data_IF_681115949696
#
_entry.id   IF_681115949696
#
_cell.length_a   1.000
_cell.length_b   1.000
_cell.length_c   1.000
_cell.angle_alpha   90.00
_cell.angle_beta   90.00
_cell.angle_gamma   90.00
#
_symmetry.space_group_name_H-M   'P 1'
#
loop_
_entity.id
_entity.type
_entity.pdbx_description
1 polymer ?
#
# COMPACT_ATOMS: atom_id res chain seq x y z
N UNK A 1 38.79 41.36 33.41
CA UNK A 1 40.46 40.59 33.88
C UNK A 1 39.57 38.98 33.62
N UNK A 2 40.24 38.47 32.65
CA UNK A 2 40.27 37.15 32.53
C UNK A 2 39.01 36.60 31.77
N UNK A 3 39.23 35.85 30.77
CA UNK A 3 39.96 35.25 29.86
C UNK A 3 40.03 33.48 30.00
N UNK A 4 39.53 33.20 28.63
CA UNK A 4 39.74 31.24 28.46
C UNK A 4 39.25 30.71 29.06
N UNK A 5 38.34 29.56 28.89
CA UNK A 5 38.71 28.22 27.69
C UNK A 5 37.91 27.45 27.96
N UNK A 6 37.89 26.40 26.60
CA UNK A 6 37.06 25.39 27.08
C UNK A 6 36.63 25.25 25.76
N UNK A 7 36.78 25.39 23.95
CA UNK A 7 36.32 24.65 22.94
C UNK A 7 36.80 23.80 22.57
N UNK A 8 37.20 22.41 22.95
CA UNK A 8 37.86 21.77 22.91
C UNK A 8 37.46 20.00 23.27
N UNK A 9 36.69 19.17 21.93
CA UNK A 9 36.83 17.74 22.07
C UNK A 9 35.24 17.06 22.72
N UNK A 10 34.68 17.22 22.08
CA UNK A 10 34.17 16.02 21.85
C UNK A 10 33.81 15.03 20.01
N UNK A 11 35.01 15.15 20.07
CA UNK A 11 35.49 13.83 18.67
C UNK A 11 35.53 12.84 19.32
N UNK A 12 35.25 11.78 18.45
CA UNK A 12 35.29 10.14 18.55
C UNK A 12 34.90 9.65 19.65
N UNK A 13 33.42 9.13 18.73
CA UNK A 13 33.62 7.80 18.84
C UNK A 13 32.40 7.32 17.71
N UNK A 14 32.51 6.55 16.51
CA UNK A 14 32.40 5.61 15.64
C UNK A 14 30.55 6.36 15.12
N UNK A 15 30.60 6.40 13.65
CA UNK A 15 31.38 5.76 12.63
C UNK A 15 30.36 6.24 11.49
N UNK A 16 30.78 6.48 9.96
CA UNK A 16 30.28 6.47 9.13
C UNK A 16 29.22 5.84 8.49
N UNK A 17 28.60 6.72 8.02
CA UNK A 17 27.49 6.21 6.72
C UNK A 17 27.36 7.86 6.22
N UNK A 18 28.75 8.13 5.19
CA UNK A 18 28.23 9.07 4.21
C UNK A 18 27.12 8.89 3.32
N UNK A 19 25.80 8.89 3.44
CA UNK A 19 24.30 8.84 2.47
C UNK A 19 24.62 10.24 1.64
N UNK A 20 25.35 9.98 0.72
CA UNK A 20 25.31 11.14 -0.10
C UNK A 20 23.43 11.56 -0.81
N UNK A 21 23.46 12.77 -1.11
CA UNK A 21 22.02 13.38 -0.94
C UNK A 21 21.59 12.54 -2.74
N UNK A 22 22.60 11.93 -3.79
CA UNK A 22 21.85 11.09 -4.90
C UNK A 22 21.22 9.94 -4.21
N UNK A 23 21.59 9.01 -3.04
CA UNK A 23 21.03 7.85 -2.53
C UNK A 23 19.68 8.04 -1.77
N UNK A 24 18.98 9.18 -1.07
CA UNK A 24 17.83 10.15 -1.55
C UNK A 24 16.76 10.15 -2.23
N UNK A 25 17.65 10.64 -3.56
CA UNK A 25 16.46 10.65 -4.95
C UNK A 25 16.47 9.51 -5.21
N UNK A 26 17.71 8.41 -4.76
CA UNK A 26 17.03 7.52 -5.63
C UNK A 26 16.02 6.19 -4.99
N UNK A 27 16.22 6.63 -3.57
CA UNK A 27 14.87 5.44 -3.00
C UNK A 27 13.60 6.31 -3.34
N UNK A 28 13.18 7.75 -3.55
CA UNK A 28 12.24 8.44 -3.95
C UNK A 28 11.57 8.07 -5.42
N UNK A 29 12.47 7.82 -6.24
CA UNK A 29 11.87 7.34 -7.67
C UNK A 29 11.94 5.88 -7.59
N UNK A 30 11.86 5.15 -6.53
CA UNK A 30 11.93 3.45 -7.23
C UNK A 30 12.94 2.91 -7.67
N UNK A 31 13.79 3.80 -8.26
CA UNK A 31 14.70 2.62 -8.94
C UNK A 31 15.97 2.04 -8.02
N UNK A 32 15.83 0.20 -7.96
CA UNK A 32 16.81 -0.04 -7.47
C UNK A 32 18.40 -0.16 -7.75
N UNK A 33 18.76 0.35 -7.06
CA UNK A 33 20.70 0.05 -6.79
C UNK A 33 20.66 -1.50 -7.24
N UNK A 34 21.03 -1.06 -8.64
CA UNK A 34 21.56 -2.61 -9.32
C UNK A 34 23.11 -2.77 -8.45
N UNK A 35 23.11 -3.79 -7.67
CA UNK A 35 24.11 -4.50 -7.06
C UNK A 35 24.86 -5.27 -8.78
N UNK A 36 26.30 -4.95 -8.78
CA UNK A 36 26.39 -5.40 -9.61
C UNK A 36 27.22 -7.27 -9.70
N UNK A 37 26.10 -7.96 -9.50
CA UNK A 37 26.29 -9.75 -10.06
C UNK A 37 25.59 -10.42 -11.63
N UNK A 38 26.37 -10.27 -12.30
CA UNK A 38 26.36 -10.82 -13.62
C UNK A 38 25.40 -11.95 -13.79
N UNK A 39 24.62 -11.73 -14.77
CA UNK A 39 23.77 -13.00 -15.08
C UNK A 39 24.49 -14.29 -15.50
N UNK A 40 23.93 -15.57 -14.65
CA UNK A 40 24.61 -16.66 -15.30
C UNK A 40 23.29 -16.78 -16.39
N UNK A 41 23.56 -17.23 -17.46
CA UNK A 41 22.61 -17.80 -18.24
C UNK A 41 22.50 -19.03 -18.23
N UNK A 42 20.81 -19.00 -18.04
CA UNK A 42 20.28 -20.54 -18.40
C UNK A 42 20.69 -21.09 -19.91
N UNK A 43 21.48 -22.48 -20.19
CA UNK A 43 21.50 -23.14 -21.00
C UNK A 43 19.91 -23.41 -21.78
N UNK A 44 19.38 -22.87 -22.70
CA UNK A 44 18.30 -23.42 -23.83
C UNK A 44 18.91 -23.73 -24.93
N UNK A 45 19.50 -24.80 -25.26
CA UNK A 45 19.46 -25.85 -26.23
C UNK A 45 18.13 -26.46 -26.39
N UNK A 46 17.40 -25.91 -27.41
CA UNK A 46 16.55 -27.17 -27.94
C UNK A 46 16.84 -27.06 -29.52
N UNK A 47 17.51 -28.13 -30.08
CA UNK A 47 17.44 -28.44 -31.26
C UNK A 47 17.29 -29.90 -31.94
N UNK A 48 16.74 -30.13 -33.14
CA UNK A 48 16.24 -31.31 -33.23
C UNK A 48 16.79 -32.55 -33.74
N UNK A 49 16.23 -33.83 -33.96
CA UNK A 49 16.07 -34.82 -35.07
C UNK A 49 16.81 -35.63 -35.19
N UNK A 50 16.71 -36.85 -35.14
CA UNK A 50 16.88 -38.11 -35.82
C UNK A 50 18.05 -39.08 -35.65
N UNK A 51 17.58 -40.27 -35.17
CA UNK A 51 18.35 -41.62 -35.57
C UNK A 51 19.30 -42.28 -34.88
N UNK A 52 19.79 -43.36 -34.45
CA UNK A 52 19.53 -44.69 -34.98
C UNK A 52 19.84 -45.23 -33.56
N UNK A 53 19.27 -46.66 -33.49
CA UNK A 53 19.88 -48.05 -33.83
C UNK A 53 20.69 -48.39 -32.75
N UNK A 54 20.60 -48.96 -31.24
CA UNK A 54 21.21 -50.60 -30.83
C UNK A 54 20.03 -51.08 -29.34
N UNK A 55 19.90 -51.64 -29.56
CA UNK A 55 18.80 -52.86 -28.68
C UNK A 55 19.75 -53.49 -27.60
N UNK A 56 19.20 -53.43 -26.25
CA UNK A 56 19.71 -54.77 -25.38
C UNK A 56 18.24 -54.71 -24.52
N UNK A 57 17.78 -55.64 -24.60
CA UNK A 57 16.52 -56.24 -23.87
C UNK A 57 16.87 -56.70 -22.33
N UNK A 58 16.05 -56.72 -21.16
CA UNK A 58 16.10 -57.28 -19.89
C UNK A 58 14.96 -56.12 -18.94
N UNK A 59 13.84 -56.40 -18.59
CA UNK A 59 13.22 -58.08 -18.52
C UNK A 59 12.34 -57.59 -17.24
N UNK A 60 11.27 -58.04 -17.43
CA UNK A 60 9.84 -56.90 -16.91
C UNK A 60 9.40 -56.69 -15.17
N UNK A 61 9.16 -55.98 -14.70
CA UNK A 61 8.22 -55.90 -13.06
C UNK A 61 7.16 -55.37 -13.55
N UNK A 62 5.99 -55.72 -13.41
CA UNK A 62 4.50 -55.03 -12.66
C UNK A 62 4.96 -54.10 -11.83
N UNK A 63 4.23 -52.76 -12.01
CA UNK A 63 4.37 -51.59 -10.11
C UNK A 63 2.89 -50.98 -10.93
N UNK A 64 1.88 -51.18 -10.59
CA UNK A 64 1.00 -50.49 -9.37
C UNK A 64 0.46 -49.78 -10.30
N UNK A 65 -0.49 -49.58 -10.55
CA UNK A 65 -2.16 -48.50 -9.89
C UNK A 65 -1.49 -47.23 -9.60
N UNK A 66 -2.32 -46.31 -9.43
CA UNK A 66 -2.05 -44.92 -8.87
C UNK A 66 -2.37 -43.77 -10.00
N UNK A 67 -4.18 -44.16 -9.92
CA UNK A 67 -4.96 -42.71 -10.61
C UNK A 67 -4.82 -42.06 -9.44
N UNK A 68 -4.39 -41.02 -9.17
CA UNK A 68 -4.36 -40.05 -8.64
C UNK A 68 -5.41 -38.91 -8.33
N UNK A 69 -6.16 -39.07 -7.44
CA UNK A 69 -7.63 -38.75 -7.74
C UNK A 69 -7.82 -37.17 -6.86
N UNK A 70 -6.17 -36.46 -6.24
CA UNK A 70 -6.55 -35.39 -5.20
C UNK A 70 -5.47 -34.16 -5.84
N UNK A 71 -5.91 -33.58 -6.83
CA UNK A 71 -5.32 -32.52 -7.41
C UNK A 71 -6.59 -31.66 -7.93
N UNK A 72 -7.65 -31.53 -6.95
CA UNK A 72 -8.58 -30.67 -7.12
C UNK A 72 -8.51 -29.10 -6.15
N UNK A 73 -6.57 -28.59 -6.16
CA UNK A 73 -6.46 -27.70 -5.48
C UNK A 73 -7.32 -26.55 -6.61
N UNK A 74 -8.66 -26.30 -5.06
CA UNK A 74 -9.56 -25.53 -5.51
C UNK A 74 -8.64 -23.53 -5.06
N UNK A 75 -8.21 -23.08 -6.13
CA UNK A 75 -7.28 -22.00 -5.94
C UNK A 75 -8.44 -20.80 -6.05
N UNK A 76 -9.70 -21.22 -4.80
CA UNK A 76 -9.67 -19.96 -4.64
C UNK A 76 -8.82 -19.01 -4.38
N UNK A 77 -8.38 -17.98 -5.12
CA UNK A 77 -7.48 -16.81 -5.15
C UNK A 77 -8.00 -16.15 -4.10
N UNK A 78 -7.66 -16.02 -2.95
CA UNK A 78 -8.19 -14.81 -2.01
C UNK A 78 -8.41 -13.47 -2.80
N UNK A 79 -8.63 -12.90 -3.52
CA UNK A 79 -8.49 -11.60 -3.76
C UNK A 79 -8.31 -10.53 -2.46
N UNK A 80 -7.77 -10.39 -1.66
CA UNK A 80 -7.58 -9.33 -0.72
C UNK A 80 -8.92 -8.18 -0.85
N UNK A 81 -10.14 -8.38 -0.54
CA UNK A 81 -11.27 -6.97 -0.76
C UNK A 81 -10.41 -5.75 -0.47
N UNK A 82 -10.51 -4.86 -1.28
CA UNK A 82 -9.93 -3.63 -0.60
C UNK A 82 -11.23 -2.50 -0.56
N UNK A 83 -10.99 -2.26 0.75
CA UNK A 83 -12.62 -1.15 1.17
C UNK A 83 -12.08 -0.16 0.56
N UNK A 84 -13.57 1.01 0.22
CA UNK A 84 -12.73 2.25 -0.56
C UNK A 84 -13.65 2.80 0.90
N UNK A 85 -13.44 3.94 1.40
CA UNK A 85 -13.71 4.90 2.27
C UNK A 85 -13.67 6.44 2.03
N UNK A 86 -14.59 6.67 1.83
CA UNK A 86 -14.31 8.30 2.11
C UNK A 86 -14.80 9.27 3.30
N UNK A 87 -14.30 9.77 3.33
CA UNK A 87 -14.38 11.51 4.37
C UNK A 87 -14.59 12.23 3.72
N UNK A 88 -15.61 13.42 4.68
CA UNK A 88 -15.85 14.85 3.89
C UNK A 88 -15.45 15.27 5.33
N UNK A 89 -14.75 16.29 5.33
CA UNK A 89 -14.44 17.02 6.39
C UNK A 89 -14.81 18.56 6.21
N UNK A 90 -15.71 18.87 7.70
CA UNK A 90 -16.15 20.29 7.17
C UNK A 90 -15.39 21.24 7.00
N UNK A 91 -14.91 22.70 6.51
CA UNK A 91 -14.03 23.46 6.63
C UNK A 91 -13.40 24.51 8.13
N UNK A 92 -14.56 24.32 8.85
CA UNK A 92 -14.61 24.98 10.15
C UNK A 92 -14.39 23.84 11.38
N UNK A 93 -14.11 22.29 11.15
CA UNK A 93 -13.38 21.46 11.88
C UNK A 93 -11.86 21.76 12.22
N UNK A 94 -11.95 22.26 13.47
CA UNK A 94 -10.25 22.38 13.69
C UNK A 94 -9.97 21.00 14.13
N UNK A 95 -8.30 20.81 13.67
CA UNK A 95 -7.52 19.71 13.96
C UNK A 95 -7.98 18.17 13.06
N UNK A 96 -8.77 18.50 12.26
CA UNK A 96 -9.38 17.50 11.49
C UNK A 96 -8.30 16.25 11.15
N UNK A 97 -6.90 16.51 10.94
CA UNK A 97 -6.29 15.60 10.40
C UNK A 97 -5.57 15.04 11.68
N UNK A 98 -6.23 15.08 12.42
CA UNK A 98 -5.93 14.41 14.19
C UNK A 98 -6.75 13.45 14.28
N UNK A 99 -7.98 13.85 13.87
CA UNK A 99 -9.46 13.07 14.16
C UNK A 99 -9.48 12.33 12.59
N UNK A 100 -8.96 12.44 11.33
CA UNK A 100 -8.69 11.31 10.61
C UNK A 100 -7.41 10.24 10.22
N UNK A 101 -6.07 10.75 11.02
CA UNK A 101 -5.22 9.65 11.87
C UNK A 101 -5.60 9.09 12.99
N UNK A 102 -6.79 9.25 13.74
CA UNK A 102 -7.34 8.14 14.69
C UNK A 102 -8.29 7.54 14.26
N UNK A 103 -8.89 7.97 13.03
CA UNK A 103 -10.16 6.71 12.26
C UNK A 103 -8.99 5.63 11.44
N UNK A 104 -7.75 6.47 10.92
CA UNK A 104 -7.33 5.77 9.93
C UNK A 104 -6.22 4.16 11.15
N UNK A 105 -6.17 4.80 11.98
CA UNK A 105 -5.48 3.86 12.95
C UNK A 105 -6.58 2.76 13.69
N UNK A 106 -7.48 3.35 13.97
CA UNK A 106 -8.50 2.55 14.51
C UNK A 106 -8.78 1.15 13.22
N UNK A 107 -8.74 1.33 12.14
CA UNK A 107 -8.94 0.41 11.13
C UNK A 107 -8.05 -0.97 11.35
N UNK A 108 -8.83 -2.36 10.92
CA UNK A 108 -8.43 -3.75 11.01
C UNK A 108 -7.10 -3.69 10.32
N UNK A 109 -5.58 -3.87 10.85
CA UNK A 109 -4.45 -4.44 10.20
C UNK A 109 -4.62 -5.01 9.33
N UNK A 110 -5.48 -6.02 9.68
CA UNK A 110 -5.50 -6.77 8.04
C UNK A 110 -6.45 -6.60 7.03
N UNK A 111 -7.12 -5.14 6.80
CA UNK A 111 -8.00 -5.17 6.03
C UNK A 111 -7.29 -3.49 5.14
N UNK A 112 -7.20 -4.19 3.96
CA UNK A 112 -6.36 -2.85 2.79
C UNK A 112 -7.87 -1.81 2.95
N UNK A 113 -7.33 -0.30 3.21
CA UNK A 113 -8.52 0.14 2.89
C UNK A 113 -8.18 1.34 1.89
N UNK A 114 -8.64 2.12 0.66
CA UNK A 114 -8.57 3.00 -0.13
C UNK A 114 -9.06 4.40 0.49
N UNK A 115 -8.30 4.94 1.15
CA UNK A 115 -8.70 6.33 1.90
C UNK A 115 -9.18 7.47 0.60
N UNK A 116 -10.04 8.54 0.87
CA UNK A 116 -10.02 9.48 0.24
C UNK A 116 -10.66 10.87 1.05
N UNK A 117 -9.98 11.72 1.18
CA UNK A 117 -10.00 12.75 1.97
C UNK A 117 -10.84 14.45 1.30
N UNK A 118 -11.98 14.33 1.31
CA UNK A 118 -12.41 16.02 1.12
C UNK A 118 -13.02 16.74 1.99
N UNK A 119 -12.36 18.18 1.86
CA UNK A 119 -12.49 19.43 2.82
C UNK A 119 -13.66 19.82 2.05
N UNK A 120 -14.83 19.88 2.67
CA UNK A 120 -16.39 20.62 2.47
C UNK A 120 -15.94 22.35 2.63
N UNK A 121 -16.07 23.27 1.79
CA UNK A 121 -16.10 24.75 1.42
C UNK A 121 -17.27 24.99 2.53
N UNK A 122 -16.71 26.37 3.24
CA UNK A 122 -17.86 26.64 4.56
C UNK A 122 -19.07 27.40 3.56
N UNK A 123 -19.09 28.01 2.55
CA UNK A 123 -19.45 29.06 1.98
C UNK A 123 -20.83 28.00 0.91
N UNK A 124 -20.49 27.46 0.79
CA UNK A 124 -21.04 26.25 -0.31
C UNK A 124 -21.85 25.57 0.55
N UNK A 125 -23.12 24.75 -0.33
CA UNK A 125 -23.69 23.92 -0.05
C UNK A 125 -23.27 22.58 0.21
N UNK A 126 -23.29 21.93 1.58
CA UNK A 126 -22.25 20.70 1.93
C UNK A 126 -22.62 19.46 1.42
N UNK A 127 -24.09 19.30 1.06
CA UNK A 127 -24.77 18.36 0.38
C UNK A 127 -24.62 18.28 -1.12
N UNK A 128 -24.60 18.99 -1.65
CA UNK A 128 -24.32 19.15 -3.54
C UNK A 128 -22.85 18.74 -3.00
N UNK A 129 -22.03 19.45 -2.37
CA UNK A 129 -20.38 19.30 -2.47
C UNK A 129 -20.21 18.02 -1.90
N UNK A 130 -20.78 16.80 -1.47
CA UNK A 130 -20.69 15.43 -1.25
C UNK A 130 -21.52 14.76 -2.09
N UNK A 131 -22.60 15.07 -2.75
CA UNK A 131 -22.94 14.43 -3.84
C UNK A 131 -22.14 14.29 -5.08
N UNK A 132 -21.81 15.57 -5.36
CA UNK A 132 -20.43 15.78 -6.73
C UNK A 132 -19.73 14.84 -6.68
N UNK A 133 -19.20 14.94 -5.24
CA UNK A 133 -17.88 13.95 -5.03
C UNK A 133 -18.22 12.34 -5.61
N UNK A 134 -19.00 12.29 -4.68
CA UNK A 134 -19.88 10.59 -4.47
C UNK A 134 -19.93 10.07 -5.94
N UNK A 135 -20.73 11.18 -6.90
CA UNK A 135 -20.80 10.84 -7.95
C UNK A 135 -19.55 10.48 -9.07
N UNK A 136 -18.39 10.35 -8.55
CA UNK A 136 -17.49 10.60 -9.56
C UNK A 136 -16.70 9.16 -8.87
N UNK A 137 -16.88 8.55 -7.22
CA UNK A 137 -16.33 7.27 -7.05
C UNK A 137 -17.11 6.40 -7.62
N UNK A 138 -16.85 5.33 -7.25
CA UNK A 138 -17.69 3.75 -7.10
C UNK A 138 -17.20 3.18 -6.17
N UNK A 139 -17.82 2.42 -6.01
CA UNK A 139 -17.31 1.88 -5.17
C UNK A 139 -17.29 1.47 -3.33
N UNK A 140 -17.95 2.74 -3.17
CA UNK A 140 -17.42 3.30 -2.28
C UNK A 140 -18.50 2.01 -0.71
N UNK A 141 -17.59 1.87 0.03
CA UNK A 141 -18.02 0.96 1.36
C UNK A 141 -18.47 1.79 2.91
N UNK A 142 -18.23 2.97 2.66
CA UNK A 142 -17.81 3.92 3.78
C UNK A 142 -17.84 5.20 3.47
N UNK A 143 -18.77 6.20 4.27
CA UNK A 143 -18.72 7.77 4.28
C UNK A 143 -18.78 7.87 5.47
N UNK A 144 -17.65 8.57 5.62
CA UNK A 144 -17.45 9.81 7.33
C UNK A 144 -17.63 10.72 6.92
N UNK A 145 -18.24 11.54 8.04
CA UNK A 145 -18.73 13.15 7.75
C UNK A 145 -18.21 13.47 9.06
N UNK A 146 -17.41 14.30 8.74
CA UNK A 146 -17.03 14.95 10.33
C UNK A 146 -16.82 16.81 10.03
N UNK A 147 -17.97 17.13 11.27
CA UNK A 147 -18.48 17.98 11.17
C UNK A 147 -18.56 19.09 12.63
N UNK A 148 -19.13 19.82 12.81
CA UNK A 148 -19.90 20.99 14.05
C UNK A 148 -20.74 20.33 14.09
N UNK A 149 -21.42 19.39 15.09
CA UNK A 149 -22.64 19.76 15.61
C UNK A 149 -22.83 20.63 17.04
N UNK A 150 -24.27 21.45 16.69
CA UNK A 150 -24.59 22.31 17.62
C UNK A 150 -25.35 21.67 18.73
N UNK A 151 -25.70 20.77 18.85
CA UNK A 151 -26.59 20.36 19.72
C UNK A 151 -28.37 20.41 19.36
N UNK A 152 -28.73 20.80 17.90
CA UNK A 152 -29.88 21.36 17.60
C UNK A 152 -29.59 20.62 15.90
N UNK A 153 -28.65 20.41 15.40
CA UNK A 153 -28.10 19.55 14.36
C UNK A 153 -26.75 19.43 13.57
N UNK A 154 -26.71 19.36 12.35
CA UNK A 154 -25.15 19.39 12.15
C UNK A 154 -25.08 20.41 10.55
N UNK A 155 -23.99 20.78 11.12
CA UNK A 155 -23.86 21.94 9.92
C UNK A 155 -22.50 21.67 8.71
N UNK A 156 -22.71 21.83 7.56
CA UNK A 156 -22.47 21.01 6.39
C UNK A 156 -21.95 21.79 5.08
N UNK A 157 -20.60 22.61 5.15
CA UNK A 157 -20.48 23.76 4.41
C UNK A 157 -21.75 25.19 4.85
N UNK A 158 -22.66 25.62 3.99
CA UNK A 158 -23.47 26.55 4.46
C UNK A 158 -24.70 25.91 4.95
N UNK A 159 -24.95 24.42 4.92
CA UNK A 159 -26.17 23.56 5.09
C UNK A 159 -26.37 23.30 6.08
N UNK A 160 -27.48 23.29 7.18
CA UNK A 160 -27.72 23.06 8.59
C UNK A 160 -28.78 21.98 8.54
N UNK A 161 -28.44 20.63 9.02
CA UNK A 161 -29.34 19.26 9.10
C UNK A 161 -29.63 19.30 10.73
N UNK A 162 -31.05 19.70 10.21
CA UNK A 162 -32.12 19.47 11.87
C UNK A 162 -32.41 18.06 12.03
N UNK A 163 -32.28 17.73 13.33
CA UNK A 163 -33.04 16.33 14.26
C UNK A 163 -34.08 16.49 14.63
#
# INVERSE_FOLDING_TARGET
MFGSDGTEAFEAIHGDSGESDEQLLARLLGVPLTSSQSPQPIPSEVKPLRSDDESTAIGGEDHGLQDDPDQWVDSSVFAPFTRTEVVFVDSRVDQADELIASLQAAANPGEVIDWFVFRLQSDQDGIQQISDQLSRISNVDAVHVISHGDGTGLHLGSTHLSL
#
